data_IF_530756405904
#
_entry.id   IF_530756405904
#
_cell.length_a   1.000
_cell.length_b   1.000
_cell.length_c   1.000
_cell.angle_alpha   90.00
_cell.angle_beta   90.00
_cell.angle_gamma   90.00
#
_symmetry.space_group_name_H-M   'P 1'
#
loop_
_entity.id
_entity.type
_entity.pdbx_description
1 polymer ?
#
# COMPACT_ATOMS: atom_id res chain seq x y z
N UNK A 1 -24.78 -6.74 -4.16
CA UNK A 1 -24.52 -5.34 -4.43
C UNK A 1 -23.11 -5.22 -5.01
N UNK A 2 -22.99 -4.49 -6.38
CA UNK A 2 -21.43 -3.72 -6.15
C UNK A 2 -21.17 -2.47 -5.78
N UNK A 3 -20.01 -2.72 -4.98
CA UNK A 3 -19.84 -1.10 -3.96
C UNK A 3 -19.24 -0.17 -5.13
N UNK A 4 -19.37 0.74 -4.88
CA UNK A 4 -18.55 1.78 -5.79
C UNK A 4 -17.20 1.85 -5.13
N UNK A 5 -16.01 2.82 -5.92
CA UNK A 5 -15.14 3.02 -5.07
C UNK A 5 -14.64 3.72 -3.87
N UNK A 6 -15.63 4.75 -3.75
CA UNK A 6 -16.18 5.88 -2.80
C UNK A 6 -16.58 4.69 -1.34
N UNK A 7 -17.75 3.97 -1.77
CA UNK A 7 -18.09 2.64 -0.19
C UNK A 7 -16.75 1.99 -0.21
N UNK A 8 -16.10 1.10 -1.34
CA UNK A 8 -15.27 0.36 -0.98
C UNK A 8 -14.37 1.41 -0.06
N UNK A 9 -13.66 2.67 -0.33
CA UNK A 9 -12.51 3.44 0.55
C UNK A 9 -12.72 3.65 1.99
N UNK A 10 -14.36 3.69 1.84
CA UNK A 10 -15.05 4.15 2.94
C UNK A 10 -14.68 3.24 4.44
N UNK A 11 -14.72 1.98 3.39
CA UNK A 11 -15.21 0.25 4.17
C UNK A 11 -13.69 0.22 4.96
N UNK A 12 -12.44 0.69 4.07
CA UNK A 12 -11.00 0.51 3.71
C UNK A 12 -10.34 1.34 4.84
N UNK A 13 -10.81 2.53 5.36
CA UNK A 13 -10.73 3.14 5.94
C UNK A 13 -11.46 2.80 7.52
N UNK A 14 -12.52 2.38 7.45
CA UNK A 14 -13.32 2.34 9.01
C UNK A 14 -12.56 0.88 9.09
N UNK A 15 -12.31 -0.43 8.64
CA UNK A 15 -11.33 -0.99 8.91
C UNK A 15 -10.22 -0.17 9.66
N UNK A 16 -9.07 -0.03 8.76
CA UNK A 16 -7.91 0.82 9.00
C UNK A 16 -8.25 1.23 10.64
N UNK A 17 -9.00 2.13 11.18
CA UNK A 17 -9.24 3.14 12.11
C UNK A 17 -9.33 1.56 13.35
N UNK A 18 -9.91 0.52 13.24
CA UNK A 18 -10.22 -0.78 14.32
C UNK A 18 -9.03 -1.90 14.48
N UNK A 19 -8.34 -1.65 13.30
CA UNK A 19 -7.01 -2.41 13.32
C UNK A 19 -5.78 -1.77 14.52
N UNK A 20 -5.29 -2.78 15.18
CA UNK A 20 -4.14 -2.88 16.12
C UNK A 20 -3.29 -3.06 15.41
N UNK A 21 -1.77 -3.13 15.88
CA UNK A 21 -0.65 -3.87 15.28
C UNK A 21 -0.15 -2.95 14.42
N UNK A 22 1.25 -3.12 14.43
CA UNK A 22 2.34 -2.07 13.72
C UNK A 22 2.81 -2.83 12.30
N UNK A 23 2.50 -3.58 11.86
CA UNK A 23 2.74 -4.63 10.68
C UNK A 23 1.95 -4.48 9.55
N UNK A 24 2.23 -3.77 8.79
CA UNK A 24 1.31 -3.01 7.60
C UNK A 24 1.11 -4.32 6.28
N UNK A 25 1.79 -5.09 6.60
CA UNK A 25 1.56 -6.19 5.76
C UNK A 25 0.49 -7.20 6.12
N UNK A 26 0.07 -7.19 8.16
CA UNK A 26 -0.63 -7.73 8.36
C UNK A 26 -2.54 -7.44 8.62
N UNK A 27 -2.16 -6.17 8.46
CA UNK A 27 -2.78 -5.15 8.10
C UNK A 27 -3.72 -4.97 7.09
N UNK A 28 -2.50 -4.99 6.30
CA UNK A 28 -3.00 -5.51 4.49
C UNK A 28 -3.85 -6.67 4.60
N UNK A 29 -3.37 -8.00 4.90
CA UNK A 29 -4.25 -9.24 4.62
C UNK A 29 -5.25 -9.10 5.44
N UNK A 30 -5.31 -8.40 6.77
CA UNK A 30 -6.96 -8.42 7.47
C UNK A 30 -7.95 -8.09 6.61
N UNK A 31 -7.44 -6.81 5.35
CA UNK A 31 -8.48 -6.16 5.23
C UNK A 31 -8.74 -6.73 3.32
N UNK A 32 -7.49 -6.98 2.54
CA UNK A 32 -7.56 -7.54 1.29
C UNK A 32 -8.07 -8.24 0.84
N UNK A 33 -8.61 -9.18 2.21
CA UNK A 33 -9.88 -10.49 1.42
C UNK A 33 -10.95 -10.01 1.72
N UNK A 34 -11.04 -9.21 2.13
CA UNK A 34 -12.59 -8.58 2.49
C UNK A 34 -13.49 -8.15 0.87
N UNK A 35 -14.55 -8.43 0.61
CA UNK A 35 -15.66 -8.18 -0.45
C UNK A 35 -15.65 -6.52 -0.83
N UNK A 36 -15.40 -6.12 -0.90
CA UNK A 36 -14.85 -5.14 -0.91
C UNK A 36 -13.59 -4.34 -1.58
N UNK A 37 -12.91 -5.30 -1.29
CA UNK A 37 -11.73 -4.71 -1.94
C UNK A 37 -10.83 -6.44 -3.04
N UNK A 38 -11.20 -5.55 -4.34
CA UNK A 38 -10.38 -6.72 -5.60
C UNK A 38 -9.04 -7.16 -5.32
N UNK A 39 -9.29 -8.47 -6.14
CA UNK A 39 -7.69 -8.81 -6.68
C UNK A 39 -7.17 -7.54 -6.86
N UNK A 40 -7.47 -6.73 -8.28
CA UNK A 40 -7.11 -5.66 -8.98
C UNK A 40 -7.67 -4.85 -9.01
N UNK A 41 -7.55 -3.30 -8.39
CA UNK A 41 -8.38 -2.45 -8.51
C UNK A 41 -7.95 -0.83 -7.90
N UNK A 42 -8.61 0.14 -8.24
CA UNK A 42 -8.12 1.62 -7.59
C UNK A 42 -8.76 1.36 -6.27
N UNK A 43 -9.40 1.19 -5.25
CA UNK A 43 -9.19 0.60 -4.23
C UNK A 43 -7.80 0.55 -3.40
N UNK A 44 -7.02 0.25 -4.11
CA UNK A 44 -5.84 0.05 -3.52
C UNK A 44 -4.81 1.43 -3.75
N UNK A 45 -5.36 2.09 -4.28
CA UNK A 45 -4.90 3.63 -4.38
C UNK A 45 -4.93 4.35 -2.87
N UNK A 46 -6.00 3.97 -2.19
CA UNK A 46 -6.10 3.86 -0.62
C UNK A 46 -5.73 3.39 0.18
N UNK A 47 -6.20 1.82 -0.17
CA UNK A 47 -5.60 1.02 1.17
C UNK A 47 -4.22 0.58 1.26
N UNK A 48 -3.46 0.62 0.40
CA UNK A 48 -2.06 0.40 0.64
C UNK A 48 -1.53 1.97 1.09
N UNK A 49 -1.70 2.43 1.18
CA UNK A 49 -1.31 3.54 2.34
C UNK A 49 -1.74 4.03 3.32
N UNK A 50 -3.35 3.64 3.10
CA UNK A 50 -3.73 3.59 4.74
C UNK A 50 -3.03 2.59 5.90
N UNK A 51 -2.94 1.67 4.89
CA UNK A 51 -2.30 0.31 5.89
C UNK A 51 -0.69 1.18 7.19
N UNK A 52 -0.08 1.60 5.86
CA UNK A 52 0.94 2.52 6.20
C UNK A 52 0.87 3.65 7.47
N UNK A 53 -0.29 4.33 7.09
CA UNK A 53 -0.74 5.14 8.26
C UNK A 53 -0.90 4.38 9.67
N UNK A 54 -2.17 3.58 9.71
CA UNK A 54 -1.98 3.09 10.68
C UNK A 54 -0.99 2.07 11.39
N UNK A 55 -0.50 1.60 10.69
CA UNK A 55 0.70 0.86 11.13
C UNK A 55 1.75 1.58 11.57
N UNK A 56 2.18 2.87 11.32
CA UNK A 56 3.06 4.29 11.76
C UNK A 56 1.95 5.21 12.87
N UNK A 57 1.02 5.37 12.90
CA UNK A 57 0.10 5.62 14.13
C UNK A 57 0.00 4.70 15.43
N UNK A 58 0.35 3.26 15.15
CA UNK A 58 0.37 2.31 16.39
C UNK A 58 1.43 2.01 16.69
N UNK A 59 2.47 2.20 16.04
CA UNK A 59 3.90 2.07 16.68
C UNK A 59 4.13 3.39 17.05
N UNK A 60 3.63 4.64 17.38
CA UNK A 60 3.61 5.93 18.30
C UNK A 60 4.14 6.77 17.50
N UNK A 61 4.17 7.05 16.02
CA UNK A 61 4.09 7.84 15.06
C UNK A 61 3.34 9.21 15.68
N UNK A 62 3.43 10.17 15.20
CA UNK A 62 2.53 11.22 15.65
C UNK A 62 1.52 12.14 14.52
N UNK A 63 0.45 10.89 14.39
CA UNK A 63 -0.41 11.93 13.93
C UNK A 63 -2.00 11.44 14.22
N UNK A 64 -2.68 12.55 13.40
CA UNK A 64 -4.39 12.24 13.99
C UNK A 64 -4.19 11.35 12.49
N UNK A 65 -4.71 9.51 12.79
CA UNK A 65 -5.29 8.86 12.56
C UNK A 65 -5.73 9.23 11.17
N UNK A 66 -7.40 9.71 11.96
CA UNK A 66 -8.29 9.76 10.98
C UNK A 66 -8.30 10.74 9.95
N UNK A 67 -7.43 11.95 10.55
CA UNK A 67 -7.92 13.32 9.73
C UNK A 67 -6.52 12.44 8.65
N UNK A 68 -5.75 11.74 8.76
CA UNK A 68 -4.69 11.37 7.99
C UNK A 68 -5.46 10.31 6.78
N UNK A 69 -6.63 9.26 7.08
CA UNK A 69 -6.88 8.42 6.53
C UNK A 69 -7.96 9.19 5.54
N UNK A 70 -8.64 9.76 5.93
CA UNK A 70 -9.60 10.81 5.13
C UNK A 70 -9.18 11.63 4.25
N UNK A 71 -7.97 12.32 4.08
CA UNK A 71 -7.00 12.86 3.63
C UNK A 71 -6.28 12.09 2.65
N UNK A 72 -5.93 10.70 2.74
CA UNK A 72 -4.85 10.01 1.84
C UNK A 72 -6.57 8.87 0.83
N UNK A 73 -7.49 9.00 1.53
CA UNK A 73 -9.01 8.84 0.99
C UNK A 73 -9.07 9.84 -0.75
N UNK A 74 -9.18 10.82 0.09
CA UNK A 74 -9.71 12.02 -1.08
C UNK A 74 -8.03 12.09 -1.91
N UNK A 75 -7.53 11.65 -2.01
CA UNK A 75 -6.22 11.46 -2.36
C UNK A 75 -6.09 10.46 -3.72
N UNK A 76 -6.48 8.90 -3.10
CA UNK A 76 -6.52 8.14 -3.62
C UNK A 76 -7.71 7.65 -4.53
N UNK A 77 -8.39 8.41 -4.02
CA UNK A 77 -10.14 8.72 -5.36
C UNK A 77 -10.01 9.48 -6.32
N UNK A 78 -8.88 10.48 -6.26
CA UNK A 78 -8.77 11.19 -7.46
C UNK A 78 -7.52 10.46 -8.75
N UNK A 79 -7.13 9.30 -8.04
CA UNK A 79 -6.07 8.39 -9.30
C UNK A 79 -6.78 7.76 -9.81
N UNK A 80 -6.75 8.30 -11.26
CA UNK A 80 -7.63 7.18 -11.88
C UNK A 80 -6.85 5.67 -12.21
N UNK A 81 -8.09 4.34 -12.14
CA UNK A 81 -7.21 3.05 -12.45
C UNK A 81 -6.33 3.49 -13.57
N UNK A 82 -5.38 1.64 -13.61
CA UNK A 82 -4.27 1.19 -14.72
C UNK A 82 -3.39 1.91 -14.84
N UNK A 83 -3.04 3.38 -14.20
CA UNK A 83 -1.90 3.96 -14.15
C UNK A 83 -1.18 3.21 -14.44
N UNK A 84 -0.71 1.90 -13.79
CA UNK A 84 0.76 1.07 -13.89
C UNK A 84 0.55 1.10 -15.29
N UNK A 85 -0.30 0.93 -15.86
CA UNK A 85 0.33 0.20 -17.53
C UNK A 85 0.06 1.45 -18.46
N UNK A 86 -0.94 2.92 -18.07
CA UNK A 86 -0.66 3.65 -18.65
C UNK A 86 0.32 4.91 -18.41
N UNK A 87 0.67 4.91 -17.12
CA UNK A 87 1.55 6.63 -16.97
C UNK A 87 3.05 5.99 -16.18
N UNK A 88 3.57 4.93 -16.44
CA UNK A 88 4.63 4.34 -15.86
C UNK A 88 5.19 4.75 -14.13
N UNK A 89 3.16 4.96 -13.55
CA UNK A 89 3.49 4.39 -11.91
C UNK A 89 2.83 3.70 -11.54
N UNK A 90 3.22 2.96 -9.96
CA UNK A 90 2.12 1.73 -9.38
C UNK A 90 1.21 2.90 -8.50
N UNK A 91 0.18 2.23 -8.50
CA UNK A 91 -1.03 2.88 -7.57
C UNK A 91 -0.73 3.11 -6.37
N UNK A 92 0.05 1.42 -5.96
CA UNK A 92 0.10 1.16 -4.55
C UNK A 92 1.70 2.10 -4.14
N UNK A 93 2.42 1.95 -4.80
CA UNK A 93 4.13 2.89 -4.71
C UNK A 93 3.33 4.27 -4.44
N UNK A 94 2.25 5.38 -5.06
CA UNK A 94 1.80 6.30 -5.45
C UNK A 94 0.78 6.77 -3.93
N UNK A 95 0.10 5.98 -3.74
CA UNK A 95 -0.52 5.44 -2.36
C UNK A 95 0.11 5.47 -1.07
N UNK A 96 1.47 4.58 -1.16
CA UNK A 96 2.38 5.21 0.08
C UNK A 96 3.09 6.27 0.16
N UNK A 97 3.32 6.92 -1.00
CA UNK A 97 4.12 8.43 -1.20
C UNK A 97 3.48 9.36 -0.53
N UNK A 98 1.64 9.07 -1.07
CA UNK A 98 0.89 10.18 -0.63
C UNK A 98 0.70 9.81 0.82
N UNK A 99 1.02 9.14 1.65
CA UNK A 99 0.79 8.58 3.13
C UNK A 99 1.47 9.17 3.70
N UNK A 100 3.41 9.03 3.22
CA UNK A 100 4.13 9.52 3.19
C UNK A 100 4.14 11.34 3.78
N UNK A 101 4.04 12.04 2.17
CA UNK A 101 3.19 13.20 2.62
C UNK A 101 2.47 13.70 3.23
N UNK A 102 1.59 13.17 4.20
CA UNK A 102 0.61 13.50 4.81
C UNK A 102 1.40 12.94 6.03
N UNK A 103 2.30 12.73 6.54
CA UNK A 103 2.79 12.54 7.95
C UNK A 103 3.86 14.01 7.92
N UNK A 104 4.79 13.89 6.60
CA UNK A 104 5.20 15.28 6.79
C UNK A 104 4.22 16.24 6.62
N UNK A 105 3.50 16.32 6.24
CA UNK A 105 2.27 17.99 6.46
C UNK A 105 2.97 18.62 4.61
N UNK A 106 3.27 17.65 4.06
CA UNK A 106 4.19 18.39 2.78
C UNK A 106 3.17 18.83 1.74
N UNK A 107 3.41 19.57 0.58
CA UNK A 107 2.52 20.09 -0.66
C UNK A 107 3.50 20.53 -1.72
N UNK A 108 2.65 20.99 -2.83
CA UNK A 108 3.84 21.79 -3.91
C UNK A 108 4.23 22.93 -3.43
N UNK A 109 4.70 23.45 -2.81
CA UNK A 109 5.02 24.60 -1.64
C UNK A 109 6.46 24.26 -0.95
N UNK A 110 6.44 22.72 -0.49
CA UNK A 110 7.35 22.70 0.93
C UNK A 110 8.83 23.01 -0.63
N UNK A 111 9.74 23.34 0.61
CA UNK A 111 10.95 23.79 0.13
C UNK A 111 12.28 22.43 0.54
N UNK A 112 12.25 21.93 1.19
CA UNK A 112 13.21 20.85 1.58
C UNK A 112 12.71 19.32 2.14
N UNK A 113 11.47 19.21 2.06
CA UNK A 113 11.04 17.95 2.05
C UNK A 113 10.40 17.85 1.00
N UNK A 114 10.17 18.64 0.01
CA UNK A 114 9.46 18.55 -1.20
C UNK A 114 9.57 17.01 -2.06
N UNK A 115 10.98 16.84 -1.98
CA UNK A 115 11.86 15.96 -2.63
C UNK A 115 11.90 14.35 -1.92
N UNK A 116 11.42 14.58 -0.84
CA UNK A 116 11.30 13.34 0.09
C UNK A 116 10.91 11.87 -0.07
N UNK A 117 9.42 12.13 -0.36
CA UNK A 117 8.80 11.10 -1.10
C UNK A 117 9.07 10.64 -2.48
N UNK A 118 9.58 11.54 -2.93
CA UNK A 118 9.84 11.00 -4.68
C UNK A 118 11.36 9.93 -3.94
N UNK A 119 12.17 10.53 -3.06
CA UNK A 119 12.76 9.31 -3.18
C UNK A 119 12.61 7.66 -2.82
N UNK A 120 11.79 7.90 -1.79
CA UNK A 120 10.61 6.57 -1.40
C UNK A 120 10.27 6.19 -2.42
N UNK A 121 9.37 6.66 -3.50
CA UNK A 121 8.72 6.64 -5.05
C UNK A 121 9.23 6.16 -5.85
N UNK A 122 10.84 6.77 -6.07
CA UNK A 122 11.36 6.02 -7.45
C UNK A 122 12.03 5.07 -6.88
N UNK A 123 12.47 4.85 -5.92
CA UNK A 123 12.82 3.23 -5.00
C UNK A 123 12.49 2.32 -5.18
N UNK A 124 10.94 2.49 -4.92
CA UNK A 124 10.21 1.26 -4.75
C UNK A 124 9.38 0.77 -6.39
N UNK A 125 9.28 2.31 -7.43
CA UNK A 125 9.09 1.98 -8.43
C UNK A 125 10.01 1.27 -9.07
N UNK A 126 11.66 1.50 -8.84
CA UNK A 126 12.61 0.43 -9.53
C UNK A 126 13.09 -0.96 -9.30
N UNK A 127 12.32 -1.00 -7.98
CA UNK A 127 12.13 -2.29 -7.54
C UNK A 127 10.89 -3.26 -8.37
N UNK A 128 9.53 -2.63 -8.58
CA UNK A 128 8.60 -2.86 -9.44
C UNK A 128 9.26 -3.56 -10.79
N UNK A 129 9.73 -2.44 -11.59
CA UNK A 129 10.22 -2.71 -12.58
C UNK A 129 11.19 -3.87 -13.19
N UNK A 130 11.97 -4.50 -11.97
CA UNK A 130 13.19 -5.29 -12.00
C UNK A 130 12.07 -6.11 -12.05
N UNK A 131 10.66 -6.95 -11.26
CA UNK A 131 10.01 -8.14 -11.28
C UNK A 131 9.02 -7.89 -12.62
N UNK A 132 8.72 -7.39 -13.67
CA UNK A 132 8.03 -6.60 -14.30
C UNK A 132 6.07 -7.10 -14.44
N UNK A 133 5.45 -6.77 -15.40
CA UNK A 133 3.98 -7.53 -15.31
C UNK A 133 4.33 -9.19 -15.41
N UNK A 134 2.87 -9.24 -15.47
CA UNK A 134 1.60 -8.57 -15.41
C UNK A 134 1.00 -8.13 -14.10
N UNK A 135 0.64 -7.13 -13.92
CA UNK A 135 0.18 -5.72 -13.10
C UNK A 135 -0.17 -6.94 -11.89
N UNK A 136 0.14 -6.88 -10.58
CA UNK A 136 -0.94 -7.33 -9.49
C UNK A 136 -0.43 -6.60 -8.37
N UNK A 137 -1.75 -6.07 -7.92
CA UNK A 137 -1.64 -4.86 -6.56
C UNK A 137 -1.40 -5.52 -5.68
N UNK A 138 -1.86 -6.74 -4.88
CA UNK A 138 -1.14 -7.26 -3.95
C UNK A 138 0.60 -7.47 -3.35
N UNK A 139 1.11 -7.71 -5.26
CA UNK A 139 2.50 -7.70 -4.96
C UNK A 139 3.26 -6.78 -4.71
N UNK A 140 2.54 -6.04 -5.44
CA UNK A 140 3.26 -4.00 -5.51
C UNK A 140 2.85 -3.61 -4.62
N UNK A 141 1.61 -3.79 -3.40
CA UNK A 141 1.89 -3.50 -2.77
C UNK A 141 2.49 -3.70 -1.35
N UNK A 142 2.75 -4.95 -1.35
CA UNK A 142 4.12 -6.20 -0.50
C UNK A 142 5.80 -5.07 -1.02
N UNK A 143 5.46 -5.10 -2.19
CA UNK A 143 7.11 -4.68 -2.66
C UNK A 143 7.21 -3.02 -1.92
N UNK A 144 6.16 -2.31 -2.15
CA UNK A 144 6.36 -0.93 -2.00
C UNK A 144 5.90 -0.76 -0.20
N UNK A 145 5.52 -1.71 0.09
CA UNK A 145 5.73 -2.01 2.04
C UNK A 145 6.69 -2.38 2.31
N UNK A 146 7.64 -3.11 1.89
CA UNK A 146 8.80 -3.52 2.24
C UNK A 146 9.75 -2.39 2.37
N UNK A 147 9.44 -1.87 0.98
CA UNK A 147 10.18 -0.25 0.85
C UNK A 147 10.08 0.93 2.27
N UNK A 148 8.72 0.76 2.64
CA UNK A 148 8.29 2.11 3.30
C UNK A 148 8.46 1.70 4.69
N UNK A 149 8.68 0.61 5.39
CA UNK A 149 8.95 0.42 6.39
C UNK A 149 10.76 0.96 6.85
N UNK A 150 11.57 0.26 5.91
CA UNK A 150 12.94 0.32 5.82
C UNK A 150 13.17 2.22 5.39
N UNK A 151 12.38 2.69 5.00
CA UNK A 151 12.15 4.35 4.48
C UNK A 151 11.83 5.16 5.78
N UNK A 152 10.64 4.61 7.14
CA UNK A 152 10.33 5.56 7.83
C UNK A 152 11.20 5.09 8.68
N UNK A 153 11.87 4.22 9.35
CA UNK A 153 13.01 3.87 10.07
C UNK A 153 13.89 4.72 10.08
N UNK A 154 14.33 5.05 8.80
CA UNK A 154 15.23 6.12 8.74
C UNK A 154 15.36 7.30 8.49
N UNK A 155 13.97 7.51 8.05
CA UNK A 155 13.68 9.29 8.39
C UNK A 155 12.80 9.39 9.57
N UNK A 156 12.16 8.55 10.21
CA UNK A 156 11.54 9.12 11.67
C UNK A 156 11.58 8.52 12.43
N UNK A 157 12.77 7.62 12.38
CA UNK A 157 13.36 6.76 13.92
C UNK A 157 12.04 6.18 14.27
N UNK A 158 10.89 5.41 13.65
CA UNK A 158 9.74 4.50 14.16
C UNK A 158 9.62 3.26 13.68
N UNK A 159 9.43 2.47 14.35
CA UNK A 159 10.09 0.76 13.72
C UNK A 159 8.84 0.29 13.43
N UNK A 160 8.09 0.08 12.12
CA UNK A 160 7.20 -0.68 11.90
C UNK A 160 7.90 -2.43 11.67
N UNK A 161 6.88 -3.32 12.24
CA UNK A 161 6.79 -4.57 12.13
C UNK A 161 6.69 -5.22 10.92
N UNK A 162 7.25 -6.33 10.49
CA UNK A 162 7.62 -6.35 8.87
C UNK A 162 7.95 -8.13 9.17
N UNK A 163 6.82 -9.20 9.04
CA UNK A 163 6.54 -10.32 9.05
C UNK A 163 7.13 -11.05 7.48
N UNK A 164 7.63 -11.87 7.24
CA UNK A 164 7.94 -12.29 6.09
C UNK A 164 6.99 -12.79 5.23
N UNK A 165 6.82 -11.96 4.10
CA UNK A 165 5.81 -11.63 3.37
C UNK A 165 5.57 -13.12 2.37
N UNK A 166 4.04 -13.31 2.76
CA UNK A 166 3.36 -14.94 1.77
C UNK A 166 2.51 -14.87 1.13
N UNK A 167 2.28 -14.86 -0.36
CA UNK A 167 0.63 -14.29 -1.23
C UNK A 167 0.03 -15.38 -0.98
N UNK A 168 -0.98 -15.53 -0.45
CA UNK A 168 -1.71 -16.16 -0.08
C UNK A 168 -3.43 -15.81 -1.26
N UNK A 169 -3.51 -15.07 -2.18
CA UNK A 169 -4.04 -14.75 -3.07
C UNK A 169 -3.36 -15.62 -4.78
N UNK A 170 -2.45 -15.89 -4.83
CA UNK A 170 -2.11 -16.24 -6.12
C UNK A 170 -3.07 -17.79 -6.48
N UNK A 171 -4.04 -18.19 -5.87
CA UNK A 171 -5.11 -19.05 -6.36
C UNK A 171 -6.14 -18.71 -6.78
N UNK A 172 -6.67 -17.36 -6.52
CA UNK A 172 -7.60 -16.72 -6.81
C UNK A 172 -6.82 -15.42 -8.49
N UNK A 173 -5.44 -15.33 -8.47
CA UNK A 173 -5.63 -14.39 -9.40
C UNK A 173 -5.19 -14.91 -10.75
N UNK A 174 -5.87 -14.87 -11.88
CA UNK A 174 -5.30 -15.37 -12.99
C UNK A 174 -4.46 -14.68 -14.19
N UNK A 175 -3.71 -13.61 -13.49
CA UNK A 175 -2.58 -12.90 -13.86
C UNK A 175 -1.15 -13.26 -12.93
N UNK A 176 -1.26 -14.17 -12.15
CA UNK A 176 -0.28 -14.47 -11.07
C UNK A 176 1.31 -14.76 -11.92
N UNK A 177 1.76 -14.32 -11.71
CA UNK A 177 3.55 -14.97 -12.19
C UNK A 177 4.06 -16.17 -11.72
N UNK A 178 3.59 -16.89 -10.83
CA UNK A 178 3.68 -18.25 -10.21
C UNK A 178 5.31 -17.80 -9.32
N UNK A 179 6.24 -18.70 -9.79
CA UNK A 179 7.22 -18.74 -8.81
C UNK A 179 8.30 -17.40 -9.63
N UNK A 180 7.74 -16.94 -10.65
CA UNK A 180 9.10 -15.46 -10.80
C UNK A 180 8.48 -14.09 -9.30
N UNK A 181 7.29 -14.41 -8.96
CA UNK A 181 6.94 -13.35 -7.77
C UNK A 181 7.61 -14.12 -6.86
N UNK A 182 8.35 -12.47 -6.13
CA UNK A 182 9.27 -12.86 -4.68
C UNK A 182 8.25 -13.20 -3.44
N UNK A 183 7.43 -13.10 -3.94
CA UNK A 183 6.06 -13.36 -2.75
C UNK A 183 5.21 -14.63 -2.98
N UNK A 184 5.99 -15.87 -3.73
CA UNK A 184 4.60 -16.83 -4.25
C UNK A 184 4.88 -17.85 -3.24
N UNK A 185 3.92 -18.19 -2.64
CA UNK A 185 3.71 -19.40 -1.85
C UNK A 185 3.72 -20.39 -2.85
N UNK A 186 4.23 -21.46 -2.60
CA UNK A 186 4.42 -22.75 -3.34
C UNK A 186 3.62 -23.03 -2.78
N UNK A 187 2.41 -23.87 -3.40
CA UNK A 187 0.94 -24.56 -2.61
C UNK A 187 1.34 -25.42 -1.99
N UNK A 188 0.92 -25.54 -0.31
CA UNK A 188 1.55 -26.77 -0.14
C UNK A 188 0.80 -27.98 -0.62
N UNK A 189 1.57 -28.53 -1.11
CA UNK A 189 1.82 -29.46 -1.39
C UNK A 189 0.34 -30.90 -0.88
N UNK A 190 -0.24 -31.34 -1.74
CA UNK A 190 -1.10 -32.23 -1.07
C UNK A 190 -0.10 -33.72 -0.91
N UNK A 191 -0.17 -33.97 0.61
CA UNK A 191 0.46 -34.83 0.82
C UNK A 191 -0.08 -36.44 1.17
#
# INVERSE_FOLDING_TARGET
MEYSLQQRSERIIAACIQIGGTNPYEIFQAIAGEDYVRMHGPEHHVLDGACILTAFHNAGGSIDLQAALEKLMYEGLRMPGAVCGLWGVCGAVTSIGAALAIIDGTGPLSAEDWGSHMEYTSAALARLAKTGGPRCCKRDAFTAMEQAVSYIQARYGVTLDMSPIRCDFSPWNAQCIGTRCPYHAPEHGQR
#
